data_IF_988681654666
#
_entry.id   IF_988681654666
#
_cell.length_a   1.000
_cell.length_b   1.000
_cell.length_c   1.000
_cell.angle_alpha   90.00
_cell.angle_beta   90.00
_cell.angle_gamma   90.00
#
_symmetry.space_group_name_H-M   'P 1'
#
loop_
_entity.id
_entity.type
_entity.pdbx_description
1 polymer ?
#
# COMPACT_ATOMS: atom_id res chain seq x y z
N UNK A 1 -21.76 -7.28 13.04
CA UNK A 1 -21.43 -6.10 12.79
C UNK A 1 -22.81 -5.41 13.70
N UNK A 2 -22.61 -3.69 14.14
CA UNK A 2 -23.30 -3.18 15.12
C UNK A 2 -24.43 -2.63 14.42
N UNK A 3 -25.72 -2.91 14.93
CA UNK A 3 -27.01 -1.91 14.33
C UNK A 3 -27.02 -0.85 15.41
N UNK A 4 -28.00 0.12 14.82
CA UNK A 4 -28.56 1.43 15.26
C UNK A 4 -29.44 1.27 14.86
N UNK A 5 -31.09 2.08 15.70
CA UNK A 5 -31.76 2.85 15.05
C UNK A 5 -32.11 4.07 14.92
N UNK A 6 -32.02 5.16 13.84
CA UNK A 6 -32.25 6.31 13.72
C UNK A 6 -32.76 7.29 15.20
N UNK A 7 -34.18 6.83 15.19
CA UNK A 7 -34.77 7.50 16.04
C UNK A 7 -34.55 7.45 18.02
N UNK A 8 -33.28 6.60 18.02
CA UNK A 8 -33.19 6.55 19.20
C UNK A 8 -31.83 7.31 19.36
N UNK A 9 -30.90 8.14 18.50
CA UNK A 9 -29.76 8.83 18.55
C UNK A 9 -29.60 10.09 18.59
N UNK A 10 -28.77 10.54 19.49
CA UNK A 10 -28.74 12.19 19.16
C UNK A 10 -27.79 12.48 18.22
N UNK A 11 -28.09 13.54 17.99
CA UNK A 11 -27.33 14.60 17.10
C UNK A 11 -25.50 14.20 16.67
N UNK A 12 -25.26 14.07 17.91
CA UNK A 12 -23.50 13.88 18.05
C UNK A 12 -23.63 12.29 17.79
N UNK A 13 -24.53 11.19 18.46
CA UNK A 13 -24.25 9.60 17.78
C UNK A 13 -23.86 9.80 16.42
N UNK A 14 -25.25 10.50 15.50
CA UNK A 14 -25.23 10.62 14.18
C UNK A 14 -24.25 11.11 13.14
N UNK A 15 -23.70 12.01 13.93
CA UNK A 15 -22.35 12.62 13.32
C UNK A 15 -20.92 11.46 13.46
N UNK A 16 -21.07 10.88 15.09
CA UNK A 16 -19.90 10.02 14.94
C UNK A 16 -19.99 8.88 14.32
N UNK A 17 -21.10 8.12 13.81
CA UNK A 17 -21.37 7.20 12.67
C UNK A 17 -20.46 7.42 11.47
N UNK A 18 -20.52 8.62 11.20
CA UNK A 18 -19.82 9.61 9.89
C UNK A 18 -18.58 8.91 9.80
N UNK A 19 -18.14 9.24 11.14
CA UNK A 19 -16.29 9.09 11.41
C UNK A 19 -15.81 7.64 10.97
N UNK A 20 -14.95 7.61 9.63
CA UNK A 20 -14.03 6.77 9.31
C UNK A 20 -13.14 6.24 10.17
N UNK A 21 -13.18 4.92 10.28
CA UNK A 21 -11.79 4.76 11.41
C UNK A 21 -10.28 5.73 10.82
N UNK A 22 -10.35 6.00 12.00
CA UNK A 22 -9.17 6.97 11.54
C UNK A 22 -7.68 5.85 12.30
N UNK A 23 -6.75 5.70 11.59
CA UNK A 23 -5.29 5.19 12.31
C UNK A 23 -4.08 6.58 12.61
N UNK A 24 -4.12 6.58 13.86
CA UNK A 24 -2.50 7.30 13.95
C UNK A 24 -1.80 6.93 13.42
N UNK A 25 -1.13 7.66 12.46
CA UNK A 25 -0.21 7.84 11.69
C UNK A 25 0.85 8.10 12.01
N UNK A 26 1.15 8.46 13.20
CA UNK A 26 2.35 9.09 13.87
C UNK A 26 3.49 7.49 14.06
N UNK A 27 3.00 6.72 14.67
CA UNK A 27 3.83 5.61 14.19
C UNK A 27 4.43 4.99 12.98
N UNK A 28 3.43 5.27 12.01
CA UNK A 28 3.54 4.83 10.78
C UNK A 28 5.05 5.19 9.79
N UNK A 29 4.54 6.85 10.50
CA UNK A 29 6.15 7.83 10.13
C UNK A 29 7.27 7.36 10.38
N UNK A 30 7.50 7.25 11.59
CA UNK A 30 8.71 6.47 11.90
C UNK A 30 9.50 5.01 11.62
N UNK A 31 8.86 4.29 10.88
CA UNK A 31 8.72 3.57 10.34
C UNK A 31 9.45 3.62 8.89
N UNK A 32 8.41 4.78 7.91
CA UNK A 32 8.69 5.02 7.03
C UNK A 32 9.16 5.80 6.22
N UNK A 33 9.77 6.67 7.19
CA UNK A 33 10.72 7.72 6.70
C UNK A 33 11.81 7.16 6.06
N UNK A 34 12.68 6.26 6.75
CA UNK A 34 13.79 5.95 6.86
C UNK A 34 13.93 5.29 5.71
N UNK A 35 12.90 4.40 5.02
CA UNK A 35 13.23 3.75 3.92
C UNK A 35 12.96 5.14 2.68
N UNK A 36 11.98 6.09 2.89
CA UNK A 36 11.91 7.22 1.91
C UNK A 36 12.76 8.16 1.69
N UNK A 37 13.68 8.06 3.00
CA UNK A 37 14.83 9.12 2.65
C UNK A 37 16.20 7.83 2.38
N UNK A 38 16.40 6.93 2.55
CA UNK A 38 16.93 6.09 1.62
C UNK A 38 17.00 5.58 0.42
N UNK A 39 15.62 5.53 0.00
CA UNK A 39 15.40 5.09 -1.41
C UNK A 39 15.84 7.12 -2.19
N UNK A 40 15.07 8.22 -1.76
CA UNK A 40 16.01 8.88 -1.84
C UNK A 40 17.35 9.18 -2.07
N UNK A 41 18.30 9.18 -1.34
CA UNK A 41 19.70 8.77 -1.31
C UNK A 41 20.63 7.77 -2.43
N UNK A 42 19.94 6.34 -2.13
CA UNK A 42 20.49 5.22 -3.60
C UNK A 42 19.67 4.98 -4.09
N UNK A 43 18.23 5.39 -4.58
CA UNK A 43 17.34 5.01 -5.89
C UNK A 43 17.43 3.93 -5.82
N UNK A 44 17.43 2.89 -6.77
CA UNK A 44 16.91 2.43 -7.24
C UNK A 44 17.52 0.97 -6.63
N UNK A 45 18.94 1.39 -6.05
CA UNK A 45 19.51 -0.21 -5.02
C UNK A 45 18.79 -0.35 -3.67
N UNK A 46 18.56 0.85 -2.94
CA UNK A 46 17.47 0.75 -1.83
C UNK A 46 16.40 0.25 -2.19
N UNK A 47 15.32 0.36 -3.94
CA UNK A 47 14.42 -0.31 -4.14
C UNK A 47 13.75 -1.87 -4.73
N UNK A 48 15.15 -2.24 -4.47
CA UNK A 48 15.93 -3.74 -4.62
C UNK A 48 15.87 -4.07 -3.25
N UNK A 49 16.90 -3.62 -2.66
CA UNK A 49 17.21 -4.06 -1.26
C UNK A 49 15.50 -4.31 -0.33
N UNK A 50 15.15 -3.15 -0.85
CA UNK A 50 13.50 -3.16 0.52
C UNK A 50 12.50 -4.32 -0.62
N UNK A 51 12.62 -4.61 -2.31
CA UNK A 51 11.87 -5.71 -2.32
C UNK A 51 12.48 -7.04 -1.93
N UNK A 52 13.64 -7.40 -1.92
CA UNK A 52 14.21 -8.77 -1.32
C UNK A 52 13.95 -8.58 0.05
N UNK A 53 14.01 -7.41 0.90
CA UNK A 53 13.44 -7.89 2.22
C UNK A 53 12.05 -7.85 2.67
N UNK A 54 10.96 -7.42 1.74
CA UNK A 54 9.34 -7.45 1.96
C UNK A 54 8.84 -8.55 1.13
N UNK A 55 9.27 -8.20 -0.15
CA UNK A 55 8.46 -9.21 -1.06
C UNK A 55 9.25 -10.38 -1.24
N UNK A 56 10.46 -10.86 -1.03
CA UNK A 56 11.06 -11.95 -0.72
C UNK A 56 11.68 -12.35 -2.27
N UNK A 57 11.40 -11.07 -3.10
CA UNK A 57 12.39 -11.07 -4.59
C UNK A 57 13.74 -10.65 -4.55
N UNK A 58 14.70 -11.25 -5.51
CA UNK A 58 15.70 -10.88 -5.92
C UNK A 58 15.57 -9.79 -7.27
N UNK A 59 15.62 -8.72 -7.44
CA UNK A 59 15.24 -8.13 -9.07
C UNK A 59 16.61 -7.70 -9.58
N UNK A 60 16.69 -7.95 -10.67
CA UNK A 60 17.75 -7.81 -12.09
C UNK A 60 17.67 -6.25 -12.15
N UNK A 61 16.21 -5.84 -12.37
CA UNK A 61 15.61 -4.50 -12.85
C UNK A 61 14.43 -3.92 -12.51
N UNK A 62 14.59 -3.00 -12.23
CA UNK A 62 13.14 -2.55 -11.24
C UNK A 62 12.19 -1.73 -12.61
N UNK A 63 12.54 -1.66 -13.81
CA UNK A 63 12.05 -0.87 -14.60
C UNK A 63 12.14 -1.99 -15.96
N UNK A 64 10.49 -2.13 -16.45
CA UNK A 64 11.24 -3.42 -17.67
C UNK A 64 10.19 -2.24 -18.88
N UNK A 65 10.85 -2.56 -20.29
CA UNK A 65 10.40 -1.41 -21.00
C UNK A 65 9.34 -2.47 -21.73
N UNK A 66 7.80 -1.78 -21.62
CA UNK A 66 6.32 -2.15 -22.10
C UNK A 66 6.99 -3.12 -23.87
N UNK A 67 7.25 -1.45 -25.00
CA UNK A 67 7.99 -2.14 -26.28
C UNK A 67 8.86 -3.62 -26.34
N UNK A 68 9.71 -3.98 -25.33
CA UNK A 68 10.29 -5.00 -25.18
C UNK A 68 10.04 -6.30 -24.56
N UNK A 69 8.82 -6.33 -23.76
CA UNK A 69 8.26 -7.53 -23.57
C UNK A 69 7.92 -8.34 -25.06
N UNK A 70 7.66 -9.63 -24.26
CA UNK A 70 6.95 -10.82 -24.91
C UNK A 70 5.37 -10.73 -25.37
N UNK A 71 4.70 -10.92 -26.91
CA UNK A 71 3.25 -11.13 -26.47
C UNK A 71 2.95 -11.60 -25.53
N UNK A 72 2.01 -11.48 -25.19
CA UNK A 72 1.10 -12.14 -23.98
C UNK A 72 0.18 -13.47 -24.74
N UNK A 73 0.83 -14.49 -23.98
CA UNK A 73 0.25 -15.68 -24.80
C UNK A 73 -0.82 -16.06 -23.83
N UNK A 74 -1.77 -16.66 -24.56
CA UNK A 74 -3.52 -16.26 -24.32
C UNK A 74 -3.15 -18.20 -24.03
N UNK A 75 -3.20 -18.63 -22.94
CA UNK A 75 -3.30 -20.03 -22.75
C UNK A 75 -4.87 -20.25 -22.77
N UNK A 76 -5.30 -20.72 -23.79
CA UNK A 76 -6.29 -21.45 -24.18
C UNK A 76 -6.81 -22.29 -22.67
N UNK A 77 -7.82 -22.35 -22.33
CA UNK A 77 -8.75 -23.36 -20.98
C UNK A 77 -8.44 -24.53 -21.40
N UNK A 78 -7.74 -25.61 -20.67
CA UNK A 78 -7.86 -27.41 -20.89
C UNK A 78 -9.60 -27.79 -20.93
#
# INVERSE_FOLDING_TARGET
MKSYRLSELTQAEVNNLKARPRINFSSIFNLVNPIVDDVHCRGDAAVKDYTAKFDKVELDKTVEIVGELPHPQVFAPL
#
